data_IF_289620058236
#
_entry.id   IF_289620058236
#
_cell.length_a   1.000
_cell.length_b   1.000
_cell.length_c   1.000
_cell.angle_alpha   90.00
_cell.angle_beta   90.00
_cell.angle_gamma   90.00
#
_symmetry.space_group_name_H-M   'P 1'
#
loop_
_entity.id
_entity.type
_entity.pdbx_description
1 polymer ?
#
# COMPACT_ATOMS: atom_id res chain seq x y z
N UNK A 1 21.29 2.63 -26.84
CA UNK A 1 21.30 1.15 -26.40
C UNK A 1 20.79 1.55 -24.51
N UNK A 2 19.17 1.32 -25.11
CA UNK A 2 17.80 1.81 -23.91
C UNK A 2 18.14 0.22 -23.20
N UNK A 3 18.29 -0.32 -22.38
CA UNK A 3 18.27 -0.60 -20.73
C UNK A 3 16.69 -0.73 -20.24
N UNK A 4 16.35 -2.35 -20.79
CA UNK A 4 14.99 -2.73 -20.13
C UNK A 4 14.93 -2.73 -18.70
N UNK A 5 13.75 -1.66 -18.27
CA UNK A 5 13.50 -1.84 -16.84
C UNK A 5 13.22 -3.40 -16.57
N UNK A 6 13.82 -4.49 -15.26
CA UNK A 6 12.96 -5.57 -14.97
C UNK A 6 12.45 -5.17 -14.02
N UNK A 7 11.00 -5.20 -14.04
CA UNK A 7 10.16 -5.04 -13.61
C UNK A 7 9.70 -6.37 -12.46
N UNK A 8 10.05 -6.58 -11.52
CA UNK A 8 9.46 -7.72 -10.63
C UNK A 8 7.97 -7.07 -9.87
N UNK A 9 6.71 -7.46 -10.64
CA UNK A 9 6.13 -7.39 -10.06
C UNK A 9 5.11 -8.32 -8.84
N UNK A 10 5.90 -8.46 -7.87
CA UNK A 10 4.55 -9.39 -6.90
C UNK A 10 3.68 -8.33 -6.33
N UNK A 11 2.26 -9.72 -7.35
CA UNK A 11 0.87 -9.39 -7.24
C UNK A 11 1.00 -10.71 -6.18
N UNK A 12 0.31 -10.66 -5.07
CA UNK A 12 -0.39 -11.81 -4.47
C UNK A 12 -1.88 -11.36 -3.97
N UNK A 13 -2.21 -12.41 -4.83
CA UNK A 13 -3.97 -12.62 -4.02
C UNK A 13 -4.80 -12.03 -3.10
N UNK A 14 -5.94 -10.89 -3.44
CA UNK A 14 -5.94 -10.41 -2.42
C UNK A 14 -6.90 -11.25 -1.11
N UNK A 15 -5.89 -11.72 0.09
CA UNK A 15 -6.01 -12.54 1.05
C UNK A 15 -7.23 -11.65 2.15
N UNK A 16 -8.75 -11.06 1.65
CA UNK A 16 -9.30 -10.47 2.36
C UNK A 16 -10.66 -11.17 2.58
N UNK A 17 -11.25 -12.44 1.90
CA UNK A 17 -12.03 -12.94 2.29
C UNK A 17 -12.06 -14.22 3.55
N UNK A 18 -13.38 -14.06 4.51
CA UNK A 18 -12.87 -15.05 5.39
C UNK A 18 -12.88 -16.67 4.62
N UNK A 19 -12.28 -17.06 4.55
CA UNK A 19 -11.84 -18.68 4.28
C UNK A 19 -12.95 -19.84 4.83
N UNK A 20 -14.08 -19.02 5.47
CA UNK A 20 -15.00 -20.02 5.73
C UNK A 20 -16.47 -19.38 5.23
N UNK A 21 -17.18 -20.35 4.74
CA UNK A 21 -18.41 -20.13 4.55
C UNK A 21 -19.57 -19.19 5.12
N UNK A 22 -20.24 -18.46 5.16
CA UNK A 22 -21.23 -17.41 5.62
C UNK A 22 -22.11 -18.42 6.25
N UNK A 23 -22.50 -19.81 5.52
CA UNK A 23 -23.87 -20.36 6.94
C UNK A 23 -23.15 -21.41 7.78
N UNK A 24 -21.56 -21.48 7.73
CA UNK A 24 -20.59 -22.73 9.03
C UNK A 24 -20.62 -21.24 10.26
N UNK A 25 -20.18 -19.93 9.10
CA UNK A 25 -20.00 -19.16 10.43
C UNK A 25 -21.15 -18.42 11.27
N UNK A 26 -22.19 -18.58 10.68
CA UNK A 26 -23.39 -18.38 11.39
C UNK A 26 -24.24 -19.60 11.76
N UNK A 27 -24.13 -20.54 11.75
CA UNK A 27 -24.22 -22.12 12.47
C UNK A 27 -23.32 -21.52 13.90
N UNK A 28 -22.12 -21.39 14.13
CA UNK A 28 -21.37 -21.06 14.97
C UNK A 28 -21.52 -19.96 16.08
N UNK A 29 -21.41 -19.00 14.62
CA UNK A 29 -22.07 -17.47 16.15
C UNK A 29 -22.92 -17.82 16.59
N UNK A 30 -24.47 -18.94 16.29
CA UNK A 30 -25.70 -18.79 16.66
C UNK A 30 -25.54 -20.23 18.12
N UNK A 31 -24.90 -21.04 17.65
CA UNK A 31 -24.85 -22.22 18.38
C UNK A 31 -23.82 -21.80 19.83
N UNK A 32 -22.50 -21.71 19.34
CA UNK A 32 -21.48 -21.27 20.02
C UNK A 32 -21.27 -20.07 21.22
N UNK A 33 -21.63 -18.49 20.63
CA UNK A 33 -21.54 -18.12 21.20
C UNK A 33 -23.16 -17.42 21.65
N UNK A 34 -24.13 -18.07 21.03
CA UNK A 34 -25.73 -17.61 21.27
C UNK A 34 -25.82 -16.27 20.89
N UNK A 35 -25.90 -15.76 20.07
CA UNK A 35 -26.19 -14.72 19.26
C UNK A 35 -27.02 -14.80 18.39
N UNK A 36 -28.13 -13.94 18.84
CA UNK A 36 -29.52 -14.47 17.46
C UNK A 36 -29.22 -13.23 16.43
N UNK A 37 -30.39 -14.06 15.25
CA UNK A 37 -30.23 -13.74 14.25
C UNK A 37 -29.92 -12.26 13.57
N UNK A 38 -30.48 -11.68 14.07
CA UNK A 38 -29.85 -10.36 13.58
C UNK A 38 -28.55 -9.29 14.58
N UNK A 39 -28.49 -10.53 14.97
CA UNK A 39 -27.04 -10.03 15.94
C UNK A 39 -25.68 -10.58 15.03
N UNK A 40 -25.93 -11.62 14.57
CA UNK A 40 -24.96 -12.64 13.36
C UNK A 40 -25.58 -11.70 11.82
N UNK A 41 -26.42 -11.13 11.67
CA UNK A 41 -26.66 -10.13 10.69
C UNK A 41 -25.55 -9.44 10.38
N UNK A 42 -25.65 -8.60 11.73
CA UNK A 42 -24.84 -6.99 12.39
C UNK A 42 -23.51 -7.74 12.04
N UNK A 43 -23.07 -8.82 12.31
CA UNK A 43 -21.48 -9.22 12.58
C UNK A 43 -21.19 -9.27 11.33
N UNK A 44 -22.01 -9.77 10.32
CA UNK A 44 -21.85 -10.69 8.86
C UNK A 44 -21.94 -8.66 8.06
N UNK A 45 -22.37 -8.09 8.47
CA UNK A 45 -22.31 -6.55 7.99
C UNK A 45 -20.86 -6.15 8.80
N UNK A 46 -20.02 -6.08 9.58
CA UNK A 46 -19.10 -5.44 10.35
C UNK A 46 -18.06 -5.82 9.74
N UNK A 47 -17.97 -7.87 9.32
CA UNK A 47 -17.13 -8.56 8.37
C UNK A 47 -17.28 -7.86 7.04
N UNK A 48 -18.28 -8.11 6.76
CA UNK A 48 -18.27 -7.43 5.13
C UNK A 48 -17.64 -5.94 5.01
N UNK A 49 -17.41 -5.15 6.16
CA UNK A 49 -17.20 -3.96 6.01
C UNK A 49 -15.82 -3.72 5.58
N UNK A 50 -15.02 -5.13 6.56
CA UNK A 50 -13.45 -4.82 6.68
C UNK A 50 -12.59 -4.18 5.13
N UNK A 51 -12.08 -3.22 5.39
CA UNK A 51 -11.04 -2.71 4.08
C UNK A 51 -9.76 -4.05 3.20
N UNK A 52 -9.70 -4.13 2.58
CA UNK A 52 -8.78 -4.43 1.75
C UNK A 52 -7.87 -3.95 1.03
N UNK A 53 -6.96 -4.07 1.95
CA UNK A 53 -5.69 -3.25 1.61
C UNK A 53 -4.43 -4.00 0.28
N UNK A 54 -4.14 -3.21 -0.72
CA UNK A 54 -3.13 -3.77 -1.66
C UNK A 54 -1.66 -2.25 -1.69
N UNK A 55 -0.80 -3.08 -2.16
CA UNK A 55 0.45 -2.31 -2.29
C UNK A 55 1.55 -3.39 -2.95
N UNK A 56 2.07 -2.21 -4.40
CA UNK A 56 3.05 -2.09 -4.87
C UNK A 56 4.15 -1.26 -4.57
N UNK A 57 5.36 -2.12 -4.33
CA UNK A 57 6.59 -1.28 -4.02
C UNK A 57 7.55 -1.38 -4.94
N UNK A 58 8.52 -0.65 -5.38
CA UNK A 58 9.45 -0.38 -6.41
C UNK A 58 10.58 0.49 -5.49
N UNK A 59 11.77 -0.03 -5.69
CA UNK A 59 13.10 0.72 -4.83
C UNK A 59 14.26 0.92 -6.25
N UNK A 60 15.09 2.00 -6.43
CA UNK A 60 15.80 2.35 -7.22
C UNK A 60 16.82 3.97 -6.63
N UNK A 61 17.34 4.28 -8.30
CA UNK A 61 18.18 5.35 -8.01
C UNK A 61 17.45 6.20 -9.04
N UNK A 62 18.01 7.99 -8.88
CA UNK A 62 17.40 9.16 -9.87
C UNK A 62 18.55 8.94 -10.77
N UNK A 63 18.68 8.32 -12.39
CA UNK A 63 19.58 8.93 -13.14
C UNK A 63 20.78 7.62 -12.76
N UNK A 64 20.95 6.75 -12.23
CA UNK A 64 21.86 5.70 -12.65
C UNK A 64 21.70 4.35 -12.80
N UNK A 65 22.38 3.83 -13.42
CA UNK A 65 22.45 2.26 -13.69
C UNK A 65 22.63 1.20 -12.72
N UNK A 66 21.35 1.23 -11.41
CA UNK A 66 21.76 0.61 -10.46
C UNK A 66 21.75 1.23 -9.12
N UNK A 67 21.84 0.53 -7.74
CA UNK A 67 22.40 1.32 -6.42
C UNK A 67 23.81 0.74 -5.82
N UNK A 68 24.24 2.39 -6.14
CA UNK A 68 25.72 2.36 -5.44
C UNK A 68 25.39 2.05 -3.57
N UNK A 69 26.90 1.83 -3.23
CA UNK A 69 26.92 2.06 -1.57
C UNK A 69 27.01 3.56 -1.58
N UNK A 70 25.97 3.99 -0.54
CA UNK A 70 25.72 5.45 0.28
C UNK A 70 25.26 6.22 -0.79
N UNK A 71 24.78 5.93 -1.82
CA UNK A 71 23.59 6.36 -3.01
C UNK A 71 22.24 6.52 -2.30
N UNK A 72 21.36 7.31 -2.93
CA UNK A 72 20.35 7.91 -2.27
C UNK A 72 19.03 6.89 -3.33
N UNK A 73 18.73 6.50 -2.20
CA UNK A 73 17.47 4.94 -3.13
C UNK A 73 16.41 6.42 -2.78
N UNK A 74 15.33 5.92 -3.98
CA UNK A 74 14.23 6.28 -4.02
C UNK A 74 13.29 5.41 -3.70
N UNK A 75 11.99 5.25 -2.94
CA UNK A 75 11.30 4.31 -2.45
C UNK A 75 9.72 4.96 -3.78
N UNK A 76 9.37 3.86 -4.19
CA UNK A 76 7.91 4.62 -5.06
C UNK A 76 7.09 3.18 -4.64
N UNK A 77 5.91 3.27 -3.91
CA UNK A 77 4.75 2.38 -3.40
C UNK A 77 3.34 2.86 -3.65
N UNK A 78 2.67 2.06 -4.46
CA UNK A 78 1.12 2.38 -4.98
C UNK A 78 0.24 1.76 -3.90
N UNK A 79 -0.47 2.13 -3.10
CA UNK A 79 -1.32 1.07 -2.38
C UNK A 79 -2.56 1.74 -2.61
N UNK A 80 -3.59 0.57 -2.55
CA UNK A 80 -4.91 0.86 -2.28
C UNK A 80 -6.04 0.01 -1.51
N UNK A 81 -7.23 0.84 -1.03
CA UNK A 81 -7.46 0.21 -0.08
C UNK A 81 -8.93 0.25 -0.79
N UNK A 82 -9.43 -1.11 -1.01
CA UNK A 82 -10.72 -1.26 -1.73
C UNK A 82 -11.87 -1.09 -0.05
N UNK A 83 -12.93 -0.71 -0.76
CA UNK A 83 -13.69 -0.48 0.32
C UNK A 83 -15.15 -1.50 -0.54
N UNK A 84 -15.51 -2.25 0.25
CA UNK A 84 -16.60 -3.22 -0.11
C UNK A 84 -18.08 -2.02 -0.55
N UNK A 85 -18.65 -2.07 -1.30
CA UNK A 85 -19.67 -1.57 -1.91
C UNK A 85 -20.79 -0.60 -1.29
N UNK A 86 -21.19 -1.24 0.19
CA UNK A 86 -22.30 -1.14 1.54
C UNK A 86 -21.14 0.24 2.08
N UNK A 87 -19.90 0.55 2.15
CA UNK A 87 -19.22 1.31 2.86
C UNK A 87 -19.40 2.70 2.91
N UNK A 88 -20.47 3.35 1.57
CA UNK A 88 -21.18 4.60 1.28
C UNK A 88 -21.74 5.39 2.70
N UNK A 89 -22.42 4.41 3.68
CA UNK A 89 -23.44 4.57 4.00
C UNK A 89 -22.94 4.45 6.23
N UNK A 90 -21.58 3.83 5.99
CA UNK A 90 -21.24 3.70 7.31
C UNK A 90 -19.94 3.74 7.82
N UNK A 91 -19.72 4.53 8.95
CA UNK A 91 -18.33 5.15 9.27
C UNK A 91 -17.45 3.60 10.35
N UNK A 92 -16.13 4.21 10.24
CA UNK A 92 -15.46 2.93 11.26
C UNK A 92 -15.85 2.88 12.60
N UNK A 93 -16.71 1.83 13.08
CA UNK A 93 -17.17 1.43 14.30
C UNK A 93 -16.41 1.50 15.35
N UNK A 94 -15.67 2.10 15.69
CA UNK A 94 -15.01 1.94 16.89
C UNK A 94 -15.81 2.35 17.83
N UNK A 95 -16.63 2.18 18.42
CA UNK A 95 -17.76 1.88 19.81
C UNK A 95 -17.68 2.93 20.69
N UNK A 96 -16.04 3.71 21.10
CA UNK A 96 -15.92 4.18 22.60
C UNK A 96 -15.25 5.61 21.86
N UNK A 97 -14.74 5.99 20.87
CA UNK A 97 -14.45 7.27 20.22
C UNK A 97 -15.49 7.95 19.22
N UNK A 98 -15.91 8.94 20.01
CA UNK A 98 -17.04 10.39 18.81
C UNK A 98 -15.97 11.05 18.22
N UNK A 99 -14.71 10.76 17.22
CA UNK A 99 -14.55 11.51 16.29
C UNK A 99 -13.79 10.63 14.77
N UNK A 100 -14.72 11.16 14.33
CA UNK A 100 -14.64 11.05 12.72
C UNK A 100 -12.91 10.57 12.48
N UNK A 101 -12.21 9.62 12.60
CA UNK A 101 -11.21 9.37 12.52
C UNK A 101 -10.96 9.26 10.72
N UNK A 102 -10.30 9.82 10.74
CA UNK A 102 -9.41 9.86 9.41
C UNK A 102 -8.49 8.19 8.83
N UNK A 103 -8.93 7.50 8.69
CA UNK A 103 -8.19 6.50 8.39
C UNK A 103 -6.55 6.47 7.89
N UNK A 104 -6.13 5.84 8.76
CA UNK A 104 -4.52 6.22 8.04
C UNK A 104 -3.89 4.72 8.07
N UNK A 105 -3.06 4.56 7.46
CA UNK A 105 -1.97 3.32 7.27
C UNK A 105 -0.76 3.85 7.46
N UNK A 106 0.55 2.65 8.11
CA UNK A 106 1.79 3.18 7.99
C UNK A 106 2.24 2.33 6.96
N UNK A 107 3.07 2.50 6.04
CA UNK A 107 4.03 2.50 5.25
C UNK A 107 5.33 2.26 6.19
N UNK A 108 6.15 1.10 5.50
CA UNK A 108 6.86 0.91 6.40
C UNK A 108 7.85 -0.16 5.57
N UNK A 109 8.71 0.32 5.61
CA UNK A 109 10.16 -0.79 3.83
C UNK A 109 11.60 -1.06 5.35
N UNK A 110 11.37 -2.10 5.81
CA UNK A 110 11.94 -3.11 6.70
C UNK A 110 13.13 -3.85 6.40
N UNK A 111 14.03 -4.25 6.45
CA UNK A 111 14.85 -5.68 6.54
C UNK A 111 14.89 -6.64 8.07
N UNK A 112 14.02 -7.60 7.56
CA UNK A 112 13.85 -8.35 8.96
C UNK A 112 14.78 -8.95 9.64
N UNK A 113 15.84 -9.71 8.77
CA UNK A 113 17.02 -10.26 9.42
C UNK A 113 17.97 -8.70 9.91
N UNK A 114 18.04 -7.94 10.11
CA UNK A 114 18.77 -7.14 10.94
C UNK A 114 17.41 -6.29 11.85
N UNK A 115 16.32 -6.62 11.50
CA UNK A 115 15.55 -5.91 12.24
C UNK A 115 15.35 -4.78 12.59
N UNK A 116 16.12 -3.88 11.34
CA UNK A 116 15.55 -2.99 10.72
C UNK A 116 14.60 -1.45 9.87
N UNK A 117 14.02 -0.89 10.51
CA UNK A 117 13.41 0.02 9.51
C UNK A 117 14.35 1.19 8.82
N UNK A 118 14.12 1.20 7.37
CA UNK A 118 14.91 2.00 6.61
C UNK A 118 14.07 2.92 5.89
N UNK A 119 13.17 2.95 6.11
CA UNK A 119 12.22 3.87 5.49
C UNK A 119 10.48 4.05 6.36
N UNK A 120 9.86 4.98 6.53
CA UNK A 120 8.18 4.48 7.02
C UNK A 120 7.82 6.55 7.07
N UNK A 121 6.74 6.16 6.50
CA UNK A 121 5.32 6.86 6.34
C UNK A 121 4.22 6.60 6.68
N UNK A 122 3.59 7.61 7.71
CA UNK A 122 2.41 7.68 7.68
C UNK A 122 1.37 8.29 6.92
N UNK A 123 0.60 7.52 6.32
CA UNK A 123 -0.39 7.73 4.66
C UNK A 123 -1.56 7.62 5.26
N UNK A 124 -2.63 8.48 3.95
CA UNK A 124 -3.71 8.66 4.59
C UNK A 124 -4.72 8.80 3.21
N UNK A 125 -5.74 8.80 3.02
CA UNK A 125 -6.70 8.77 1.94
C UNK A 125 -7.17 10.17 1.70
N UNK A 126 -5.93 10.84 1.08
CA UNK A 126 -6.38 12.31 0.63
C UNK A 126 -7.60 12.36 -0.22
N UNK A 127 -8.03 13.29 -0.66
CA UNK A 127 -9.48 14.27 -1.62
C UNK A 127 -8.43 13.76 -3.21
N UNK A 128 -9.59 12.77 -3.93
CA UNK A 128 -8.70 12.83 -5.10
C UNK A 128 -8.39 14.13 -6.19
N UNK A 129 -8.42 14.98 -6.10
CA UNK A 129 -7.80 16.27 -6.20
C UNK A 129 -6.55 16.58 -5.84
N UNK A 130 -6.54 16.44 -4.67
CA UNK A 130 -5.01 16.79 -3.75
C UNK A 130 -4.11 15.50 -4.28
N UNK A 131 -4.65 13.98 -4.25
CA UNK A 131 -3.56 12.95 -4.69
C UNK A 131 -3.17 13.13 -6.25
N UNK A 132 -4.44 13.34 -6.96
CA UNK A 132 -3.83 14.00 -8.12
C UNK A 132 -2.30 14.34 -8.66
N UNK A 133 -2.74 15.74 -7.92
CA UNK A 133 -1.69 16.49 -7.48
C UNK A 133 -0.55 16.35 -7.47
N UNK A 134 -0.87 15.76 -5.80
CA UNK A 134 0.60 15.14 -5.80
C UNK A 134 1.18 14.59 -6.09
N UNK A 135 0.76 13.23 -7.09
CA UNK A 135 1.15 12.26 -7.66
C UNK A 135 1.90 12.56 -9.04
N UNK A 136 0.79 13.62 -9.66
CA UNK A 136 0.66 14.35 -11.06
C UNK A 136 2.39 14.75 -11.20
N UNK A 137 2.86 15.95 -9.89
CA UNK A 137 4.32 15.98 -9.44
C UNK A 137 5.19 15.79 -9.39
N UNK A 138 5.12 14.34 -8.42
CA UNK A 138 6.42 13.65 -8.01
C UNK A 138 6.78 12.77 -9.26
N UNK A 139 5.60 12.19 -10.08
CA UNK A 139 5.89 11.72 -10.93
C UNK A 139 7.18 12.34 -12.24
N UNK A 140 6.85 13.53 -12.27
CA UNK A 140 6.97 14.58 -13.26
C UNK A 140 8.62 14.50 -12.74
N UNK A 141 8.65 15.47 -11.51
CA UNK A 141 9.66 15.15 -11.19
C UNK A 141 10.87 14.62 -10.80
N UNK A 142 10.37 12.89 -11.13
CA UNK A 142 10.79 12.08 -11.20
C UNK A 142 11.34 11.58 -12.05
N UNK A 143 10.82 11.62 -12.86
CA UNK A 143 10.86 11.79 -14.74
C UNK A 143 11.99 12.60 -15.89
N UNK A 144 11.80 13.99 -15.11
CA UNK A 144 12.95 14.67 -15.08
C UNK A 144 14.06 14.50 -14.50
N UNK A 145 14.39 14.65 -13.69
CA UNK A 145 15.30 13.45 -12.61
C UNK A 145 16.31 12.38 -13.20
N UNK A 146 15.29 11.56 -13.95
CA UNK A 146 15.55 10.62 -14.95
C UNK A 146 16.13 10.83 -16.43
N UNK A 147 15.74 12.11 -16.70
CA UNK A 147 16.35 12.25 -17.79
C UNK A 147 15.22 12.10 -18.76
N UNK A 148 14.46 11.68 -18.90
CA UNK A 148 12.99 11.21 -19.46
C UNK A 148 12.79 12.50 -20.38
N UNK A 149 12.29 12.20 -21.50
CA UNK A 149 12.06 13.05 -22.91
C UNK A 149 10.44 13.70 -21.95
N UNK A 150 9.92 14.62 -22.59
CA UNK A 150 8.74 15.37 -22.82
C UNK A 150 7.66 14.30 -22.70
N UNK A 151 7.49 13.32 -23.85
CA UNK A 151 6.38 12.56 -24.50
C UNK A 151 6.00 11.07 -23.26
N UNK A 152 7.63 10.95 -22.56
CA UNK A 152 7.37 9.94 -22.16
C UNK A 152 7.16 10.59 -20.06
N UNK A 153 7.43 11.41 -19.74
CA UNK A 153 6.84 12.00 -18.57
C UNK A 153 5.37 11.93 -18.84
N UNK A 154 5.20 13.06 -20.13
CA UNK A 154 3.73 13.28 -20.38
C UNK A 154 2.86 11.51 -20.00
N UNK A 155 3.15 10.71 -20.72
CA UNK A 155 2.47 9.24 -20.54
C UNK A 155 2.56 8.64 -19.12
N UNK A 156 3.49 8.66 -18.33
CA UNK A 156 3.68 8.47 -17.09
C UNK A 156 3.01 9.32 -16.38
N UNK A 157 2.79 10.59 -16.22
CA UNK A 157 1.97 11.44 -15.50
C UNK A 157 0.50 11.17 -15.90
N UNK A 158 0.26 10.66 -16.84
CA UNK A 158 -1.10 10.27 -17.16
C UNK A 158 -1.73 9.33 -16.90
N UNK A 159 -0.73 7.96 -17.02
CA UNK A 159 -0.56 6.84 -15.82
C UNK A 159 -1.10 7.03 -14.61
N UNK A 160 -0.40 7.61 -13.46
CA UNK A 160 0.10 8.07 -12.47
C UNK A 160 -1.76 8.52 -12.41
N UNK A 161 -1.86 9.86 -12.70
CA UNK A 161 -3.37 10.29 -12.29
C UNK A 161 -4.74 9.02 -12.92
N UNK A 162 -4.21 8.36 -13.92
CA UNK A 162 -5.51 7.12 -13.88
C UNK A 162 -5.53 6.16 -13.03
N UNK A 163 -4.13 5.93 -11.94
CA UNK A 163 -4.48 5.25 -10.91
C UNK A 163 -4.77 5.48 -10.13
N UNK A 164 -4.32 6.79 -9.46
CA UNK A 164 -4.96 7.74 -8.24
C UNK A 164 -6.83 7.31 -8.57
N UNK A 165 -7.43 7.81 -9.93
CA UNK A 165 -8.89 7.50 -9.91
C UNK A 165 -9.28 6.39 -10.11
N UNK A 166 -8.50 5.13 -9.86
CA UNK A 166 -8.75 3.72 -9.85
C UNK A 166 -8.87 3.61 -7.85
N UNK A 167 -8.61 4.57 -7.45
CA UNK A 167 -8.32 4.28 -5.84
C UNK A 167 -7.36 4.22 -5.08
N UNK A 168 -6.05 4.00 -6.29
CA UNK A 168 -4.84 4.07 -5.16
C UNK A 168 -3.90 5.83 -5.15
N UNK A 169 -3.70 5.53 -3.86
CA UNK A 169 -2.35 6.54 -3.71
C UNK A 169 -0.90 6.52 -3.83
N UNK A 170 -0.11 6.91 -3.89
CA UNK A 170 1.16 7.43 -4.18
C UNK A 170 1.52 7.38 -2.82
N UNK A 171 2.86 7.09 -2.40
CA UNK A 171 3.75 7.02 -1.39
C UNK A 171 5.00 6.90 -1.85
N UNK A 172 6.23 8.21 -1.83
CA UNK A 172 7.12 8.25 -2.11
C UNK A 172 8.46 8.78 -1.39
N UNK A 173 9.40 8.50 -1.13
CA UNK A 173 10.56 8.66 0.18
C UNK A 173 12.09 8.51 -0.46
N UNK A 174 12.61 9.08 -0.18
CA UNK A 174 14.47 8.44 -0.07
C UNK A 174 14.95 8.02 0.94
N UNK A 175 16.19 7.31 1.28
CA UNK A 175 17.03 6.97 2.04
C UNK A 175 18.41 6.09 1.40
N UNK A 176 19.52 6.37 1.99
CA UNK A 176 20.60 6.30 1.86
C UNK A 176 20.98 4.86 1.84
N UNK A 177 21.48 4.31 0.79
CA UNK A 177 21.66 2.92 0.55
C UNK A 177 22.71 2.62 1.33
N UNK A 178 22.26 1.25 2.32
CA UNK A 178 23.63 0.39 2.99
C UNK A 178 24.87 0.08 2.13
N UNK A 179 25.56 -0.61 2.49
CA UNK A 179 27.03 -1.39 2.26
C UNK A 179 26.53 -1.92 1.28
N UNK A 180 27.62 -2.31 0.20
CA UNK A 180 27.31 -3.40 -0.84
C UNK A 180 26.76 -4.55 -0.40
N UNK A 181 25.64 -5.16 -0.96
CA UNK A 181 25.01 -6.89 -1.24
C UNK A 181 23.41 -6.77 -1.31
N UNK A 182 23.21 -7.65 -1.36
CA UNK A 182 21.97 -8.08 -1.33
C UNK A 182 20.46 -8.10 -0.87
N UNK A 183 19.37 -7.46 -0.61
CA UNK A 183 18.62 -7.12 0.47
C UNK A 183 17.83 -7.70 0.40
N UNK A 184 17.12 -8.19 0.92
CA UNK A 184 15.92 -8.66 1.12
C UNK A 184 14.92 -8.14 2.04
N UNK A 185 14.19 -7.11 1.69
CA UNK A 185 13.09 -6.21 2.71
C UNK A 185 11.63 -6.58 2.38
N UNK A 186 11.07 -6.17 3.20
CA UNK A 186 9.91 -6.21 3.53
C UNK A 186 9.16 -4.98 3.46
N UNK A 187 8.04 -4.61 2.48
CA UNK A 187 7.14 -3.70 2.71
C UNK A 187 5.73 -4.09 4.05
N UNK A 188 5.86 -3.45 4.51
CA UNK A 188 4.31 -3.61 5.74
C UNK A 188 3.64 -1.80 5.28
N UNK A 189 2.30 -2.76 5.21
CA UNK A 189 1.12 -1.69 5.29
C UNK A 189 0.13 -1.46 5.84
N UNK A 190 0.59 -1.10 7.61
CA UNK A 190 -0.18 -1.12 8.65
C UNK A 190 -1.56 -0.67 8.96
N UNK A 191 -2.53 -0.83 8.84
CA UNK A 191 -4.13 0.04 9.29
C UNK A 191 -4.17 0.36 10.61
N UNK A 192 -4.51 1.58 10.99
CA UNK A 192 -4.30 2.06 12.20
C UNK A 192 -5.91 2.19 13.06
N UNK A 193 -6.56 1.42 12.32
CA UNK A 193 -8.06 1.57 12.58
C UNK A 193 -8.92 -0.05 12.32
N UNK A 194 -8.38 -0.69 11.51
CA UNK A 194 -8.76 -2.27 11.49
C UNK A 194 -7.69 -3.37 11.50
N UNK A 195 -8.14 -4.17 12.31
CA UNK A 195 -7.43 -5.12 12.71
C UNK A 195 -7.06 -6.67 11.59
N UNK A 196 -6.18 -7.68 11.16
CA UNK A 196 -6.43 -7.88 10.05
C UNK A 196 -6.42 -8.12 8.12
N UNK A 197 -6.50 -6.58 8.36
CA UNK A 197 -5.95 -5.91 7.42
C UNK A 197 -5.03 -5.74 6.14
N UNK A 198 -3.63 -6.13 7.36
CA UNK A 198 -2.35 -5.60 6.91
C UNK A 198 -2.26 -6.00 5.68
N UNK A 199 -0.89 -5.44 5.23
CA UNK A 199 -0.36 -6.33 4.00
C UNK A 199 1.17 -6.38 3.71
N UNK A 200 1.78 -7.14 3.87
CA UNK A 200 3.25 -7.65 3.58
C UNK A 200 3.40 -7.99 2.37
N UNK A 201 4.52 -7.77 1.54
CA UNK A 201 5.06 -7.62 0.30
C UNK A 201 6.55 -7.51 0.48
N UNK A 202 7.03 -8.63 -0.37
CA UNK A 202 8.54 -8.72 -0.57
C UNK A 202 9.02 -7.64 -1.52
N UNK A 203 10.43 -6.90 -1.34
CA UNK A 203 11.17 -6.00 -1.91
C UNK A 203 13.20 -6.69 -2.11
N UNK A 204 13.04 -6.80 -3.55
CA UNK A 204 15.27 -6.81 -3.29
C UNK A 204 15.30 -5.94 -3.84
N UNK A 205 16.40 -5.47 -3.11
CA UNK A 205 17.46 -4.21 -3.64
C UNK A 205 18.82 -4.74 -3.76
N UNK A 206 19.55 -4.62 -5.03
CA UNK A 206 20.75 -5.04 -4.64
C UNK A 206 21.24 -3.51 -4.78
N UNK A 207 22.82 -3.71 -3.80
CA UNK A 207 23.64 -2.18 -4.06
C UNK A 207 24.63 -2.98 -4.29
N UNK A 208 25.60 -2.21 -5.40
CA UNK A 208 26.64 -2.48 -5.69
C UNK A 208 27.80 -1.19 -5.39
N UNK A 209 28.78 -1.49 -5.08
CA UNK A 209 30.46 -0.48 -4.54
C UNK A 209 30.40 0.15 -5.85
#
# INVERSE_FOLDING_TARGET
>A
MFSQFEFVVASEKPSGAPHMPIEVRAELLSQAAGFSEAEVQDIELVICMMPSITVEVTCGTEGEEGVQEGGIITVQAWWACNKPTVWSVLFPMCNSTLSTRKKNCWFLLADENSNNVWFSQKVSFMDEASAVTAASKAIEETMEGSGANAKETSKAVREAVEKVKSGSRLVMGKFQAPAEGNYNLSCFLLCDSWLGCDKKTGVKVKVVK
#
